data_IF_734793425008
#
_entry.id   IF_734793425008
#
_cell.length_a   1.000
_cell.length_b   1.000
_cell.length_c   1.000
_cell.angle_alpha   90.00
_cell.angle_beta   90.00
_cell.angle_gamma   90.00
#
_symmetry.space_group_name_H-M   'P 1'
#
loop_
_entity.id
_entity.type
_entity.pdbx_description
1 polymer ?
#
# COMPACT_ATOMS: atom_id res chain seq x y z
N UNK A 1 6.24 7.66 47.70
CA UNK A 1 6.84 7.62 46.39
C UNK A 1 8.68 7.20 46.94
N UNK A 2 9.28 6.41 46.66
CA UNK A 2 10.65 6.65 46.83
C UNK A 2 11.13 7.40 46.20
N UNK A 3 11.54 8.11 46.19
CA UNK A 3 12.85 9.23 45.25
C UNK A 3 13.90 8.84 45.53
N UNK A 4 15.38 9.30 45.05
CA UNK A 4 16.20 9.23 45.13
C UNK A 4 17.85 10.06 44.30
N UNK A 5 18.40 10.66 44.63
CA UNK A 5 19.44 11.70 44.02
C UNK A 5 20.41 11.02 43.05
N UNK A 6 20.79 11.71 42.18
CA UNK A 6 21.57 10.65 41.48
C UNK A 6 23.48 10.26 41.81
N UNK A 7 23.53 11.29 42.92
CA UNK A 7 24.55 10.75 43.91
C UNK A 7 24.70 9.07 44.84
N UNK A 8 23.28 8.72 44.88
CA UNK A 8 22.87 7.83 45.47
C UNK A 8 22.61 6.74 45.08
N UNK A 9 22.64 6.49 43.14
CA UNK A 9 22.55 5.89 42.36
C UNK A 9 23.64 5.30 41.72
N UNK A 10 24.08 4.29 42.08
CA UNK A 10 25.22 3.19 41.86
C UNK A 10 25.32 3.46 40.47
N UNK A 11 26.42 3.72 39.70
CA UNK A 11 26.69 3.95 38.06
C UNK A 11 28.07 3.04 37.84
N UNK A 12 27.78 1.81 36.51
CA UNK A 12 29.04 1.25 36.55
C UNK A 12 28.72 1.83 34.59
N UNK A 13 29.81 2.14 33.97
CA UNK A 13 29.87 2.97 32.73
C UNK A 13 30.27 1.50 31.72
N UNK A 14 29.58 1.07 31.43
CA UNK A 14 28.75 0.35 30.23
C UNK A 14 30.02 0.14 28.98
N UNK A 15 29.59 1.74 28.51
CA UNK A 15 30.90 2.34 27.84
C UNK A 15 31.56 3.34 27.75
N UNK A 16 32.24 3.84 26.92
CA UNK A 16 32.91 5.13 26.80
C UNK A 16 31.87 6.69 27.17
N UNK A 17 30.82 6.06 26.01
CA UNK A 17 29.70 6.84 25.85
C UNK A 17 28.32 6.83 27.19
N UNK A 18 28.58 6.13 28.04
CA UNK A 18 27.57 6.33 29.04
C UNK A 18 27.59 7.49 29.96
N UNK A 19 26.26 7.96 30.10
CA UNK A 19 26.26 9.00 30.70
C UNK A 19 25.73 9.07 31.85
N UNK A 20 26.57 9.44 32.55
CA UNK A 20 25.89 9.10 34.12
C UNK A 20 24.93 9.78 34.92
N UNK A 21 24.49 9.21 35.77
CA UNK A 21 23.40 9.73 36.57
C UNK A 21 23.59 11.45 36.85
N UNK A 22 24.49 12.01 37.63
CA UNK A 22 24.97 13.39 38.07
C UNK A 22 24.85 14.06 36.62
N UNK A 23 25.02 13.53 35.72
CA UNK A 23 25.31 14.45 34.11
C UNK A 23 23.77 14.32 33.42
N UNK A 24 22.61 13.37 34.05
CA UNK A 24 21.12 13.36 33.51
C UNK A 24 20.40 14.42 34.91
N UNK A 25 20.64 14.40 35.80
CA UNK A 25 20.02 15.47 37.00
C UNK A 25 20.46 17.22 36.46
N UNK A 26 21.66 17.26 36.28
CA UNK A 26 22.41 18.46 35.97
C UNK A 26 21.41 18.69 34.94
N UNK A 27 21.02 18.23 33.83
CA UNK A 27 20.36 18.32 32.59
C UNK A 27 19.04 18.99 33.06
N UNK A 28 18.11 17.87 33.62
CA UNK A 28 17.23 18.06 33.90
C UNK A 28 16.91 18.81 35.37
N UNK A 29 17.45 19.61 35.93
CA UNK A 29 17.51 20.90 36.99
C UNK A 29 17.42 22.10 35.60
N UNK A 30 18.27 22.07 34.73
CA UNK A 30 18.73 23.02 34.06
C UNK A 30 17.44 23.75 33.33
N UNK A 31 16.58 22.15 32.61
CA UNK A 31 15.46 22.50 31.93
C UNK A 31 14.14 23.11 33.12
N UNK A 32 14.21 22.01 34.43
CA UNK A 32 13.03 22.45 35.27
C UNK A 32 13.15 23.67 35.54
N UNK A 33 14.24 24.69 35.24
CA UNK A 33 14.79 25.81 35.80
C UNK A 33 14.52 27.38 34.98
N UNK A 34 14.32 26.84 33.44
CA UNK A 34 13.49 27.09 32.34
C UNK A 34 11.99 27.19 32.26
N UNK A 35 11.68 26.18 33.27
CA UNK A 35 10.03 26.12 32.97
C UNK A 35 9.40 26.45 34.34
N UNK A 36 10.07 26.79 35.40
CA UNK A 36 9.86 26.99 36.56
C UNK A 36 9.16 25.60 37.34
N UNK A 37 9.51 24.81 37.18
CA UNK A 37 9.24 23.35 37.72
C UNK A 37 10.62 23.43 38.90
N UNK A 38 9.80 21.90 40.14
CA UNK A 38 11.02 21.47 41.23
C UNK A 38 11.13 20.25 40.80
N UNK A 39 12.39 19.68 40.68
CA UNK A 39 12.84 18.61 40.39
C UNK A 39 12.68 17.81 42.17
N UNK A 40 12.59 16.78 42.45
CA UNK A 40 12.49 16.31 43.41
C UNK A 40 13.57 14.57 43.70
N UNK A 41 13.95 14.52 42.58
CA UNK A 41 14.60 12.88 42.47
C UNK A 41 14.60 12.31 41.27
N UNK A 42 14.84 10.98 41.18
CA UNK A 42 14.49 10.02 40.30
C UNK A 42 13.51 9.04 41.09
N UNK A 43 12.77 8.23 40.98
CA UNK A 43 11.65 7.64 41.10
C UNK A 43 12.42 5.89 40.98
N UNK A 44 12.46 5.39 42.16
CA UNK A 44 12.60 3.86 41.62
C UNK A 44 11.72 3.13 41.60
N UNK A 45 12.20 2.06 40.97
CA UNK A 45 13.58 1.38 40.31
C UNK A 45 13.92 2.28 39.10
N UNK A 46 15.17 2.51 39.13
CA UNK A 46 15.95 3.34 38.50
C UNK A 46 15.76 2.02 37.24
N UNK A 47 15.65 2.36 35.78
CA UNK A 47 15.01 1.47 34.63
C UNK A 47 16.36 1.85 32.99
N UNK A 48 16.79 0.50 32.86
CA UNK A 48 17.48 0.23 31.77
C UNK A 48 16.68 0.13 30.13
N UNK A 49 17.23 1.44 29.56
CA UNK A 49 18.02 2.47 29.17
C UNK A 49 17.91 3.35 30.81
N UNK A 50 19.14 4.17 30.99
CA UNK A 50 18.91 5.19 32.10
C UNK A 50 18.04 6.33 31.66
N UNK A 51 17.60 6.62 30.29
CA UNK A 51 16.55 7.54 29.72
C UNK A 51 15.29 7.37 29.71
N UNK A 52 14.97 6.12 30.38
CA UNK A 52 13.35 5.69 30.62
C UNK A 52 12.99 5.66 32.11
N UNK A 53 14.31 5.96 32.89
CA UNK A 53 14.42 6.36 34.03
C UNK A 53 12.90 7.34 34.35
N UNK A 54 12.28 7.28 35.77
CA UNK A 54 11.13 8.28 35.98
C UNK A 54 11.84 9.25 36.78
N UNK A 55 11.77 10.48 36.53
CA UNK A 55 11.44 11.32 37.44
C UNK A 55 10.65 12.10 38.28
N UNK A 56 10.85 12.64 39.51
CA UNK A 56 10.00 13.30 40.47
C UNK A 56 9.89 14.64 40.35
N UNK A 57 8.94 15.33 39.52
CA UNK A 57 8.66 16.72 39.35
C UNK A 57 7.56 17.63 39.74
N UNK A 58 7.49 18.62 40.91
CA UNK A 58 6.23 19.47 40.34
C UNK A 58 6.07 20.51 39.43
N UNK A 59 4.78 20.79 38.77
CA UNK A 59 4.65 21.39 38.08
C UNK A 59 3.08 22.31 38.73
N UNK A 60 3.55 23.35 38.55
CA UNK A 60 2.18 24.07 39.63
C UNK A 60 1.31 23.41 40.57
N UNK A 61 2.02 23.30 41.65
CA UNK A 61 1.28 22.33 42.72
C UNK A 61 1.08 21.39 42.79
N UNK A 62 1.57 20.42 41.44
CA UNK A 62 1.14 19.25 41.29
C UNK A 62 2.19 17.91 41.08
N UNK A 63 2.16 16.83 41.69
CA UNK A 63 3.43 16.22 41.47
C UNK A 63 3.64 15.12 40.45
N UNK A 64 4.44 15.00 39.79
CA UNK A 64 4.27 14.48 38.33
C UNK A 64 5.35 13.56 37.78
N UNK A 65 5.31 12.23 37.54
CA UNK A 65 6.32 11.59 37.10
C UNK A 65 6.64 11.35 35.90
N UNK A 66 7.17 12.17 34.87
CA UNK A 66 7.70 12.08 33.43
C UNK A 66 8.97 10.95 33.39
N UNK A 67 9.33 10.14 32.39
CA UNK A 67 10.63 9.31 31.86
C UNK A 67 11.20 10.80 31.81
N UNK A 68 12.60 10.65 32.02
CA UNK A 68 13.88 11.59 31.62
C UNK A 68 13.73 11.99 30.11
N UNK A 69 13.79 11.26 29.39
CA UNK A 69 13.82 11.33 27.64
C UNK A 69 12.72 12.78 27.10
N UNK A 70 11.44 12.41 27.92
CA UNK A 70 10.14 13.31 28.04
C UNK A 70 10.54 14.33 28.88
N UNK A 71 11.35 14.90 29.40
CA UNK A 71 11.23 15.92 30.37
C UNK A 71 12.69 16.45 29.57
N UNK A 72 13.32 16.49 29.02
CA UNK A 72 14.71 16.61 28.25
C UNK A 72 14.10 17.11 26.49
N UNK A 73 13.26 16.59 26.16
CA UNK A 73 12.41 16.71 25.29
C UNK A 73 11.38 17.75 25.28
N UNK A 74 11.03 18.03 26.37
CA UNK A 74 10.04 19.43 26.79
C UNK A 74 8.62 18.42 25.96
N UNK A 75 8.51 17.27 26.31
CA UNK A 75 7.09 16.52 25.33
C UNK A 75 6.80 16.27 26.40
N UNK A 76 6.57 16.63 27.84
CA UNK A 76 6.01 15.73 28.97
C UNK A 76 4.71 16.47 29.23
N UNK A 77 4.58 17.79 29.73
CA UNK A 77 3.64 18.59 30.30
C UNK A 77 2.16 18.82 29.50
N UNK A 78 2.22 18.42 28.59
CA UNK A 78 0.69 18.09 26.97
C UNK A 78 0.32 19.37 26.82
N UNK A 79 0.18 20.41 27.50
CA UNK A 79 -0.49 21.60 27.73
C UNK A 79 0.30 22.68 27.57
N UNK A 80 1.51 22.53 27.87
CA UNK A 80 2.54 23.57 27.61
C UNK A 80 3.21 23.90 26.18
N UNK A 81 2.95 23.07 25.50
CA UNK A 81 3.38 23.03 23.90
C UNK A 81 3.69 24.46 23.28
N UNK A 82 4.24 25.30 23.56
CA UNK A 82 4.66 26.93 22.45
C UNK A 82 5.05 25.70 21.59
N UNK A 83 3.97 26.20 20.61
CA UNK A 83 4.40 25.41 19.10
C UNK A 83 5.47 26.27 18.69
N UNK A 84 6.79 25.67 18.14
CA UNK A 84 7.31 26.55 17.81
C UNK A 84 6.95 27.17 16.51
N UNK A 85 7.27 28.43 16.59
CA UNK A 85 6.55 29.41 15.47
C UNK A 85 6.52 28.77 14.53
N UNK A 86 5.33 28.71 13.50
CA UNK A 86 4.92 27.64 12.10
C UNK A 86 6.02 27.94 11.09
N UNK A 87 7.33 27.12 10.84
CA UNK A 87 8.21 27.04 10.29
C UNK A 87 7.94 28.07 8.72
N UNK A 88 8.37 28.97 8.01
CA UNK A 88 7.82 29.49 7.29
C UNK A 88 7.51 28.01 6.39
N UNK A 89 6.74 27.83 5.36
CA UNK A 89 6.60 26.64 4.38
C UNK A 89 8.14 27.06 3.16
N UNK A 90 8.65 25.72 2.97
CA UNK A 90 9.33 25.83 1.90
C UNK A 90 9.27 26.09 1.01
N UNK A 91 8.16 26.22 0.32
CA UNK A 91 7.50 26.44 -0.65
C UNK A 91 6.81 27.57 -0.84
N UNK A 92 6.28 28.14 -1.69
CA UNK A 92 4.80 28.53 -1.97
C UNK A 92 3.66 28.17 -2.31
N UNK A 93 2.50 29.04 -2.30
CA UNK A 93 0.96 27.23 -2.83
C UNK A 93 1.42 27.07 -4.30
N UNK A 94 2.26 28.07 -5.11
CA UNK A 94 1.78 28.25 -6.25
C UNK A 94 3.25 27.43 -6.82
N UNK A 95 4.31 27.44 -6.22
CA UNK A 95 5.46 26.83 -6.38
C UNK A 95 5.08 25.09 -6.33
N UNK A 96 4.82 24.77 -4.77
CA UNK A 96 3.97 23.38 -4.37
C UNK A 96 2.98 23.03 -5.89
N UNK A 97 2.59 23.89 -6.39
CA UNK A 97 1.30 23.19 -7.23
C UNK A 97 2.34 23.52 -8.49
N UNK A 98 3.35 23.72 -8.89
CA UNK A 98 3.62 24.16 -10.49
C UNK A 98 4.96 22.52 -10.15
N UNK A 99 5.66 22.44 -8.49
CA UNK A 99 5.88 20.94 -8.70
C UNK A 99 5.41 19.89 -8.48
N UNK A 100 3.85 19.83 -8.13
CA UNK A 100 3.49 18.77 -8.13
C UNK A 100 2.94 18.60 -9.87
N UNK A 101 2.46 19.76 -10.92
CA UNK A 101 2.25 19.51 -12.07
C UNK A 101 3.44 18.50 -12.83
N UNK A 102 4.65 19.22 -12.75
CA UNK A 102 6.09 18.79 -12.86
C UNK A 102 5.82 17.17 -12.58
N UNK A 103 6.01 17.00 -11.68
CA UNK A 103 5.87 15.29 -10.91
C UNK A 103 5.03 14.64 -11.77
N UNK A 104 3.61 15.18 -11.80
CA UNK A 104 2.93 13.82 -11.60
C UNK A 104 2.17 14.05 -14.04
N UNK A 105 2.55 15.05 -14.62
CA UNK A 105 2.74 15.27 -16.20
C UNK A 105 3.09 13.61 -16.58
N UNK A 106 4.12 13.46 -16.52
CA UNK A 106 4.85 12.05 -17.03
C UNK A 106 4.46 10.88 -16.35
N UNK A 107 3.79 10.98 -15.04
CA UNK A 107 2.84 9.60 -14.47
C UNK A 107 1.67 9.51 -15.55
N UNK A 108 1.48 10.68 -15.88
CA UNK A 108 -0.52 10.53 -16.60
C UNK A 108 -1.43 10.97 -15.50
N UNK A 109 -1.03 12.02 -14.80
CA UNK A 109 -1.92 12.76 -13.79
C UNK A 109 -1.73 14.03 -14.12
N UNK A 110 -3.22 14.49 -13.90
CA UNK A 110 -3.29 15.80 -13.95
C UNK A 110 -3.64 17.22 -12.37
N UNK A 111 -3.14 17.66 -12.53
CA UNK A 111 -3.13 18.24 -10.97
C UNK A 111 -4.16 19.62 -11.20
N UNK A 112 -4.99 19.17 -10.60
CA UNK A 112 -6.48 20.36 -10.92
C UNK A 112 -6.32 21.44 -9.78
N UNK A 113 -5.85 21.48 -8.53
CA UNK A 113 -5.64 22.35 -7.39
C UNK A 113 -4.90 21.58 -6.19
N UNK A 114 -5.45 22.44 -4.94
CA UNK A 114 -5.39 21.41 -3.81
C UNK A 114 -6.93 20.96 -3.10
N UNK A 115 -7.18 20.25 -2.43
CA UNK A 115 -7.92 19.81 -1.54
C UNK A 115 -8.14 20.42 -0.71
N UNK A 116 -7.22 20.69 0.15
CA UNK A 116 -7.20 21.43 1.34
C UNK A 116 -6.69 22.70 1.37
N UNK A 117 -6.12 23.63 2.46
CA UNK A 117 -5.71 24.82 2.70
C UNK A 117 -4.20 24.51 2.50
N UNK A 118 -3.30 24.89 2.07
CA UNK A 118 -2.10 25.07 1.50
C UNK A 118 -1.36 24.67 3.74
N UNK A 119 -1.01 23.59 3.67
CA UNK A 119 -0.13 23.33 4.84
C UNK A 119 1.19 23.01 4.62
N UNK A 120 1.92 22.78 3.47
CA UNK A 120 3.03 22.92 3.01
C UNK A 120 3.32 21.52 1.88
N UNK A 121 4.12 20.63 1.98
CA UNK A 121 4.68 19.46 1.02
C UNK A 121 3.69 18.22 1.11
N UNK A 122 3.11 18.28 2.44
CA UNK A 122 1.98 17.33 2.72
C UNK A 122 0.67 17.50 2.49
N UNK A 123 0.03 18.66 1.71
CA UNK A 123 -0.88 18.89 1.45
C UNK A 123 -1.95 18.25 0.62
N UNK A 124 -2.85 18.14 0.90
CA UNK A 124 -3.54 16.95 -0.60
C UNK A 124 -4.01 17.80 -2.01
N UNK A 125 -3.50 17.29 -2.79
CA UNK A 125 -3.81 17.77 -3.77
C UNK A 125 -5.40 17.22 -4.69
N UNK A 126 -5.48 17.25 -5.18
CA UNK A 126 -6.76 17.02 -6.49
C UNK A 126 -5.90 16.41 -7.49
N UNK A 127 -5.88 15.51 -8.03
CA UNK A 127 -4.96 14.32 -8.85
C UNK A 127 -6.12 13.66 -9.77
N UNK A 128 -6.11 14.24 -11.32
CA UNK A 128 -7.29 13.82 -11.87
C UNK A 128 -6.45 12.36 -13.07
N UNK A 129 -6.74 11.26 -12.99
CA UNK A 129 -5.84 10.75 -13.90
C UNK A 129 -6.12 10.52 -15.43
N UNK A 130 -5.23 11.05 -16.46
CA UNK A 130 -5.48 10.65 -17.69
C UNK A 130 -6.01 9.43 -18.07
N UNK A 131 -6.04 8.66 -17.65
CA UNK A 131 -6.24 6.85 -18.25
C UNK A 131 -7.73 6.91 -18.34
N UNK A 132 -8.38 7.22 -17.17
CA UNK A 132 -10.24 7.18 -17.31
C UNK A 132 -10.61 8.30 -16.58
N UNK A 133 -9.68 9.24 -16.25
CA UNK A 133 -10.68 10.99 -16.11
C UNK A 133 -10.49 10.73 -14.37
N UNK A 134 -10.68 9.92 -13.63
CA UNK A 134 -10.94 9.63 -11.83
C UNK A 134 -10.16 11.04 -11.77
N UNK A 135 -11.11 11.50 -10.45
CA UNK A 135 -10.62 12.49 -9.29
C UNK A 135 -9.90 11.97 -8.40
N UNK A 136 -8.40 12.32 -7.28
CA UNK A 136 -8.09 12.06 -6.27
C UNK A 136 -8.02 13.07 -5.72
N UNK A 137 -8.66 13.43 -4.23
CA UNK A 137 -8.22 14.15 -3.29
C UNK A 137 -7.89 14.19 -2.05
N UNK A 138 -6.88 12.80 -2.52
CA UNK A 138 -6.03 12.35 -0.75
C UNK A 138 -4.28 12.48 -0.75
N UNK A 139 -4.48 12.45 -2.57
CA UNK A 139 -2.79 12.29 -2.55
C UNK A 139 -2.25 13.86 -2.36
N UNK A 140 -0.53 13.37 -1.73
CA UNK A 140 0.09 14.61 -1.56
C UNK A 140 1.64 14.44 -2.43
N UNK A 141 2.37 15.22 -2.35
CA UNK A 141 3.90 15.05 -3.19
C UNK A 141 4.73 14.56 -2.29
N UNK A 142 4.78 14.92 -1.36
CA UNK A 142 5.90 14.29 -0.20
C UNK A 142 5.92 12.56 -0.28
N UNK A 143 4.62 12.24 0.11
CA UNK A 143 4.82 10.83 0.48
C UNK A 143 4.41 10.18 -0.86
N UNK A 144 4.09 10.69 -2.33
CA UNK A 144 4.07 9.89 -3.43
C UNK A 144 5.50 9.66 -4.18
N UNK A 145 6.26 11.17 -3.93
CA UNK A 145 7.97 10.82 -4.58
C UNK A 145 8.76 9.89 -3.37
N UNK A 146 8.33 9.78 -2.10
CA UNK A 146 8.89 8.80 -1.39
C UNK A 146 8.42 6.71 -1.95
N UNK A 147 7.29 6.82 -1.95
CA UNK A 147 6.77 5.73 -1.57
C UNK A 147 5.95 4.86 -2.76
N UNK A 148 5.90 5.75 -3.99
CA UNK A 148 5.31 5.13 -5.41
C UNK A 148 3.89 5.02 -5.29
N UNK A 149 3.02 6.09 -4.29
CA UNK A 149 1.99 5.69 -4.28
C UNK A 149 0.63 5.79 -5.33
N UNK A 150 1.02 6.16 -6.49
CA UNK A 150 0.38 6.88 -7.62
C UNK A 150 0.37 6.31 -8.76
N UNK A 151 -0.78 4.69 -8.34
CA UNK A 151 -1.51 4.20 -9.15
C UNK A 151 -2.38 4.45 -9.47
N UNK A 152 -3.09 4.14 -10.51
CA UNK A 152 -4.29 4.41 -10.37
C UNK A 152 -5.24 2.68 -9.81
N UNK A 153 -6.82 2.65 -8.85
CA UNK A 153 -6.56 1.79 -8.34
C UNK A 153 -7.24 0.73 -9.32
N UNK A 154 -7.84 1.19 -10.83
CA UNK A 154 -8.28 -0.10 -11.65
C UNK A 154 -6.78 -0.64 -12.70
N UNK A 155 -5.90 -0.04 -12.45
CA UNK A 155 -4.52 -0.56 -12.94
C UNK A 155 -3.68 -1.03 -11.69
N UNK A 156 -3.75 -0.58 -11.04
CA UNK A 156 -3.11 -0.87 -9.26
C UNK A 156 -3.31 -2.99 -9.30
N UNK A 157 -4.94 -3.08 -9.54
CA UNK A 157 -5.30 -4.32 -9.40
C UNK A 157 -4.72 -5.14 -10.70
N UNK A 158 -4.64 -4.49 -12.10
CA UNK A 158 -4.01 -5.08 -12.94
C UNK A 158 -2.85 -5.43 -12.99
N UNK A 159 -1.53 -4.30 -12.56
CA UNK A 159 -0.03 -4.13 -12.49
C UNK A 159 -0.20 -5.43 -11.34
N UNK A 160 -0.63 -5.34 -9.87
CA UNK A 160 -0.04 -6.33 -9.21
C UNK A 160 -0.79 -8.04 -9.56
N UNK A 161 -1.68 -7.70 -9.92
CA UNK A 161 -1.83 -9.31 -10.40
C UNK A 161 -0.43 -9.69 -12.05
N UNK A 162 -0.51 -8.64 -12.63
CA UNK A 162 0.81 -8.95 -13.70
C UNK A 162 2.07 -9.27 -12.69
N UNK A 163 2.22 -8.44 -11.79
CA UNK A 163 3.35 -8.39 -10.68
C UNK A 163 3.44 -9.89 -10.14
N UNK A 164 2.40 -9.90 -9.51
CA UNK A 164 1.82 -11.51 -9.16
C UNK A 164 2.06 -12.80 -10.04
N UNK A 165 1.69 -12.54 -11.46
CA UNK A 165 1.78 -13.56 -12.51
C UNK A 165 3.61 -13.70 -12.41
N UNK A 166 4.11 -12.49 -12.68
CA UNK A 166 5.88 -12.49 -13.32
C UNK A 166 6.41 -13.30 -11.98
N UNK A 167 6.08 -13.15 -10.93
CA UNK A 167 6.86 -13.72 -9.65
C UNK A 167 6.02 -15.19 -9.71
N UNK A 168 5.56 -15.68 -10.03
CA UNK A 168 4.80 -16.91 -10.36
C UNK A 168 5.56 -17.34 -11.52
N UNK A 169 5.80 -16.69 -12.53
CA UNK A 169 6.74 -17.36 -13.75
C UNK A 169 8.09 -17.63 -13.39
N UNK A 170 8.83 -16.68 -12.98
CA UNK A 170 9.85 -16.47 -12.42
C UNK A 170 9.85 -17.89 -11.21
N UNK A 171 9.28 -18.28 -10.27
CA UNK A 171 9.06 -19.51 -9.25
C UNK A 171 8.89 -20.49 -9.49
N UNK A 172 8.39 -20.58 -10.94
CA UNK A 172 7.89 -22.05 -11.64
C UNK A 172 8.99 -22.12 -12.69
N UNK A 173 9.61 -21.51 -13.30
CA UNK A 173 10.71 -21.51 -14.18
C UNK A 173 11.60 -22.47 -13.68
N UNK A 174 12.44 -22.70 -12.70
CA UNK A 174 13.27 -23.51 -12.17
C UNK A 174 12.38 -24.76 -10.96
N UNK A 175 11.25 -24.98 -11.09
CA UNK A 175 10.13 -25.63 -10.51
C UNK A 175 10.30 -27.55 -11.03
N UNK A 176 10.92 -28.26 -10.37
CA UNK A 176 11.03 -29.32 -10.32
C UNK A 176 10.18 -30.24 -9.96
N UNK A 177 9.48 -29.69 -9.21
CA UNK A 177 8.30 -30.23 -8.28
C UNK A 177 6.95 -30.75 -9.65
N UNK A 178 6.08 -31.59 -9.17
CA UNK A 178 4.75 -32.21 -9.96
C UNK A 178 3.88 -31.04 -9.94
N UNK A 179 3.06 -30.48 -10.94
CA UNK A 179 2.30 -29.19 -11.10
C UNK A 179 0.85 -29.97 -12.03
N UNK A 180 -0.25 -29.84 -11.68
CA UNK A 180 -1.44 -29.96 -12.53
C UNK A 180 -1.45 -28.33 -13.32
N UNK A 181 -1.42 -28.73 -14.59
CA UNK A 181 -2.12 -27.86 -15.40
C UNK A 181 -3.81 -28.22 -15.23
N UNK A 182 -4.85 -26.89 -14.78
CA UNK A 182 -6.32 -27.36 -15.15
C UNK A 182 -6.98 -26.19 -16.17
N UNK A 183 -7.96 -26.66 -16.65
CA UNK A 183 -9.03 -26.01 -17.26
C UNK A 183 -10.30 -26.18 -16.78
N UNK A 184 -11.14 -25.30 -16.72
CA UNK A 184 -12.19 -24.99 -15.93
C UNK A 184 -13.44 -24.05 -16.56
N UNK A 185 -14.74 -24.66 -17.11
CA UNK A 185 -15.40 -23.54 -17.65
C UNK A 185 -15.87 -22.46 -16.35
N UNK A 186 -16.31 -21.28 -16.70
CA UNK A 186 -16.84 -20.18 -16.01
C UNK A 186 -18.31 -19.79 -16.76
N UNK A 187 -19.40 -20.34 -16.11
CA UNK A 187 -20.74 -20.30 -17.06
C UNK A 187 -20.71 -20.55 -18.39
N UNK A 188 -21.74 -20.55 -19.27
CA UNK A 188 -21.26 -20.48 -20.64
C UNK A 188 -20.22 -20.02 -21.90
N UNK A 189 -19.86 -18.79 -21.47
CA UNK A 189 -19.40 -17.54 -22.10
C UNK A 189 -17.90 -17.63 -21.83
N UNK A 190 -16.94 -18.12 -21.18
CA UNK A 190 -16.06 -18.29 -20.57
C UNK A 190 -15.41 -19.68 -19.73
N UNK A 191 -14.08 -19.30 -19.99
CA UNK A 191 -13.22 -20.79 -19.41
C UNK A 191 -12.12 -20.04 -18.82
N UNK A 192 -11.58 -20.57 -17.63
CA UNK A 192 -10.51 -20.33 -17.05
C UNK A 192 -9.28 -21.51 -17.04
N UNK A 193 -7.66 -21.19 -17.46
CA UNK A 193 -6.74 -21.87 -17.29
C UNK A 193 -5.86 -21.39 -16.57
N UNK A 194 -5.18 -22.18 -15.54
CA UNK A 194 -4.08 -22.16 -14.62
C UNK A 194 -3.44 -23.53 -13.93
N UNK A 195 -2.75 -23.18 -13.54
CA UNK A 195 -1.50 -24.34 -12.76
C UNK A 195 -1.41 -24.14 -11.10
N UNK A 196 -1.39 -25.26 -10.50
CA UNK A 196 -1.66 -25.58 -9.42
C UNK A 196 -0.41 -27.20 -8.93
N UNK A 197 -0.21 -26.27 -7.58
CA UNK A 197 0.43 -27.57 -6.89
C UNK A 197 -0.21 -28.77 -6.28
N UNK A 198 -0.93 -28.11 -5.91
CA UNK A 198 -2.34 -29.28 -4.98
C UNK A 198 -2.20 -30.37 -5.67
N UNK A 199 -2.39 -31.48 -4.54
CA UNK A 199 -2.59 -32.71 -5.42
C UNK A 199 -4.05 -33.10 -5.71
N UNK A 200 -5.16 -32.30 -5.57
CA UNK A 200 -6.64 -31.87 -5.94
C UNK A 200 -6.92 -30.69 -6.48
N UNK A 201 -6.70 -30.83 -8.24
CA UNK A 201 -7.18 -29.71 -8.91
C UNK A 201 -8.23 -29.07 -8.29
N UNK A 202 -9.90 -29.95 -7.93
CA UNK A 202 -10.71 -29.40 -7.23
C UNK A 202 -10.92 -28.84 -6.07
N UNK A 203 -9.86 -28.53 -5.45
CA UNK A 203 -9.97 -27.35 -4.55
C UNK A 203 -9.41 -25.95 -5.09
N UNK A 204 -8.69 -26.07 -6.07
CA UNK A 204 -9.09 -24.70 -6.74
C UNK A 204 -9.96 -24.45 -7.60
N UNK A 205 -11.02 -25.24 -7.95
CA UNK A 205 -12.33 -25.34 -8.85
C UNK A 205 -13.15 -24.60 -7.20
N UNK A 206 -13.13 -24.91 -5.97
CA UNK A 206 -14.01 -24.15 -5.10
C UNK A 206 -13.10 -23.22 -4.78
N UNK A 207 -12.04 -22.85 -4.50
CA UNK A 207 -11.68 -21.32 -4.44
C UNK A 207 -12.17 -20.68 -5.80
N UNK A 208 -11.96 -20.64 -6.47
CA UNK A 208 -12.20 -20.18 -7.87
C UNK A 208 -13.44 -19.75 -7.84
N UNK A 209 -14.86 -20.25 -7.13
CA UNK A 209 -15.92 -20.56 -7.22
C UNK A 209 -16.87 -19.52 -6.05
N UNK A 210 -15.78 -19.49 -5.61
CA UNK A 210 -16.12 -18.29 -3.89
C UNK A 210 -15.65 -17.05 -4.61
N UNK A 211 -15.29 -16.57 -5.38
CA UNK A 211 -15.03 -15.66 -6.24
C UNK A 211 -15.46 -15.02 -7.32
N UNK A 212 -16.36 -16.47 -7.71
CA UNK A 212 -17.01 -16.36 -9.04
C UNK A 212 -18.47 -15.97 -9.00
N UNK A 213 -19.11 -15.68 -9.50
CA UNK A 213 -21.10 -15.25 -9.40
C UNK A 213 -20.98 -16.85 -10.58
N UNK A 214 -20.79 -16.78 -11.28
CA UNK A 214 -21.12 -17.96 -12.27
C UNK A 214 -20.92 -19.28 -11.74
N UNK A 215 -21.47 -20.35 -12.04
CA UNK A 215 -21.00 -21.77 -11.98
C UNK A 215 -19.69 -22.29 -12.48
N UNK A 216 -18.86 -22.60 -11.98
CA UNK A 216 -17.54 -23.16 -12.87
C UNK A 216 -17.67 -24.61 -12.31
N UNK A 217 -17.81 -25.02 -13.51
CA UNK A 217 -17.59 -27.02 -13.88
C UNK A 217 -16.11 -27.07 -14.14
N UNK A 218 -15.50 -28.13 -13.77
CA UNK A 218 -14.14 -28.85 -14.40
C UNK A 218 -14.21 -29.37 -15.51
N UNK A 219 -13.25 -29.01 -15.98
CA UNK A 219 -13.08 -29.14 -17.51
C UNK A 219 -12.42 -30.36 -17.86
N UNK A 220 -11.11 -30.11 -17.32
CA UNK A 220 -9.77 -31.30 -17.42
C UNK A 220 -8.29 -31.02 -16.79
N UNK A 221 -7.86 -31.48 -16.32
CA UNK A 221 -6.15 -31.66 -15.64
C UNK A 221 -5.47 -31.86 -16.14
N UNK A 222 -4.63 -32.00 -16.24
CA UNK A 222 -2.85 -32.58 -16.83
C UNK A 222 -1.94 -32.61 -15.85
N UNK A 223 -1.33 -33.32 -15.39
CA UNK A 223 -0.23 -33.57 -14.02
C UNK A 223 1.36 -33.22 -14.81
N UNK A 224 2.12 -32.33 -15.18
CA UNK A 224 3.45 -32.60 -14.99
C UNK A 224 4.29 -32.79 -14.49
N UNK A 225 5.06 -33.62 -14.04
CA UNK A 225 5.95 -33.90 -13.46
C UNK A 225 7.07 -33.06 -13.09
N UNK A 226 7.27 -32.53 -14.20
CA UNK A 226 8.32 -31.58 -13.94
C UNK A 226 7.54 -30.03 -13.82
N UNK A 227 7.27 -29.24 -12.46
CA UNK A 227 6.23 -28.44 -12.96
C UNK A 227 6.56 -27.27 -13.97
N UNK A 228 8.20 -27.01 -13.66
CA UNK A 228 8.11 -25.71 -15.55
C UNK A 228 7.49 -26.07 -16.12
N UNK A 229 6.70 -27.00 -16.67
CA UNK A 229 6.56 -27.25 -17.97
C UNK A 229 4.92 -26.34 -17.98
N UNK A 230 4.60 -27.01 -17.04
CA UNK A 230 2.74 -26.42 -16.87
C UNK A 230 3.14 -25.07 -16.19
N UNK A 231 3.97 -24.28 -16.15
CA UNK A 231 4.40 -22.62 -15.93
C UNK A 231 4.35 -22.66 -17.08
N UNK A 232 4.99 -22.85 -18.49
CA UNK A 232 5.64 -23.15 -19.97
C UNK A 232 4.55 -22.66 -20.45
N UNK A 233 3.48 -23.93 -20.38
CA UNK A 233 2.37 -23.70 -21.17
C UNK A 233 1.57 -22.64 -20.81
N UNK A 234 1.43 -22.30 -19.71
CA UNK A 234 0.46 -21.29 -19.35
C UNK A 234 1.21 -19.82 -19.90
N UNK A 235 2.28 -19.80 -19.88
CA UNK A 235 3.30 -18.82 -20.69
C UNK A 235 2.70 -18.43 -22.29
N UNK A 236 2.70 -19.82 -22.35
CA UNK A 236 2.66 -20.09 -23.79
C UNK A 236 1.06 -19.76 -24.56
N UNK A 237 -0.22 -19.85 -23.93
CA UNK A 237 -1.20 -19.52 -23.98
C UNK A 237 -1.23 -18.32 -24.01
N UNK A 238 -1.10 -17.84 -22.96
CA UNK A 238 -1.16 -16.38 -23.00
C UNK A 238 -0.07 -15.46 -23.69
N UNK A 239 0.82 -16.01 -24.39
CA UNK A 239 1.08 -15.02 -25.73
C UNK A 239 0.45 -15.27 -26.69
N UNK A 240 0.13 -16.69 -27.07
CA UNK A 240 0.04 -16.98 -28.56
C UNK A 240 -1.90 -16.85 -29.04
N UNK A 241 -2.53 -16.44 -27.36
CA UNK A 241 -3.49 -16.97 -27.87
C UNK A 241 -4.26 -15.71 -27.07
N UNK A 242 -4.66 -14.95 -27.79
CA UNK A 242 -5.40 -13.22 -27.30
C UNK A 242 -7.19 -13.42 -27.26
N UNK A 243 -7.91 -12.95 -26.11
CA UNK A 243 -9.06 -13.05 -26.23
C UNK A 243 -9.25 -12.09 -24.91
N UNK A 244 -10.32 -11.63 -25.02
CA UNK A 244 -11.14 -10.60 -24.18
C UNK A 244 -11.53 -11.47 -22.83
N UNK A 245 -11.06 -10.81 -21.83
CA UNK A 245 -10.74 -11.16 -20.22
C UNK A 245 -12.31 -11.83 -19.87
N UNK A 246 -13.14 -11.79 -19.18
CA UNK A 246 -14.23 -12.19 -18.22
C UNK A 246 -14.16 -10.64 -17.17
N UNK A 247 -15.29 -10.28 -17.82
CA UNK A 247 -15.51 -9.16 -16.87
C UNK A 247 -15.30 -9.11 -15.26
N UNK A 248 -14.80 -8.23 -14.23
CA UNK A 248 -14.21 -8.59 -13.06
C UNK A 248 -15.86 -8.33 -12.00
N UNK A 249 -16.97 -7.98 -12.72
CA UNK A 249 -18.25 -8.55 -11.69
C UNK A 249 -18.73 -9.52 -11.70
N UNK A 250 -17.96 -10.63 -12.77
CA UNK A 250 -18.43 -11.89 -12.72
C UNK A 250 -17.26 -13.06 -11.70
N UNK A 251 -15.79 -12.41 -12.19
CA UNK A 251 -14.69 -12.61 -11.39
C UNK A 251 -14.13 -11.62 -10.72
N UNK A 252 -14.13 -11.71 -9.47
CA UNK A 252 -13.05 -10.84 -8.94
C UNK A 252 -12.10 -10.60 -8.32
N UNK A 253 -11.18 -11.69 -8.79
CA UNK A 253 -9.95 -12.22 -8.39
C UNK A 253 -9.58 -13.48 -9.74
N UNK A 254 -8.36 -13.25 -10.50
CA UNK A 254 -8.22 -14.24 -11.39
C UNK A 254 -8.34 -14.46 -12.57
N UNK A 255 -8.98 -13.25 -12.93
CA UNK A 255 -9.50 -12.89 -14.22
C UNK A 255 -8.71 -12.92 -15.08
N UNK A 256 -7.33 -12.92 -15.09
CA UNK A 256 -6.18 -12.39 -16.14
C UNK A 256 -6.13 -14.15 -17.05
N UNK A 257 -6.30 -14.88 -16.32
CA UNK A 257 -6.04 -16.51 -17.14
C UNK A 257 -7.33 -16.69 -17.85
N UNK A 258 -8.36 -16.05 -18.21
CA UNK A 258 -9.85 -16.17 -18.73
C UNK A 258 -10.09 -15.75 -20.43
N UNK A 259 -10.51 -16.71 -21.24
CA UNK A 259 -10.55 -16.57 -22.43
C UNK A 259 -12.37 -16.81 -22.92
N UNK A 260 -12.95 -16.31 -23.92
CA UNK A 260 -14.13 -16.55 -24.25
C UNK A 260 -14.35 -17.74 -24.83
N UNK A 261 -15.14 -18.43 -24.51
CA UNK A 261 -15.57 -20.05 -25.20
C UNK A 261 -15.22 -20.58 -26.80
N UNK A 262 -15.68 -19.39 -27.33
CA UNK A 262 -14.69 -19.44 -28.47
C UNK A 262 -13.58 -20.31 -28.79
N UNK A 263 -12.21 -19.77 -27.97
CA UNK A 263 -11.21 -20.22 -28.02
C UNK A 263 -10.67 -21.39 -27.63
N UNK A 264 -11.79 -22.58 -26.98
CA UNK A 264 -11.19 -23.00 -25.83
C UNK A 264 -10.73 -24.53 -27.17
N UNK A 265 -11.48 -24.32 -28.54
CA UNK A 265 -10.65 -25.50 -29.69
C UNK A 265 -9.18 -24.67 -29.48
N UNK A 266 -8.95 -23.77 -30.07
CA UNK A 266 -7.47 -23.38 -30.46
C UNK A 266 -6.87 -23.77 -28.79
N UNK A 267 -7.05 -23.15 -27.85
CA UNK A 267 -6.37 -23.40 -26.50
C UNK A 267 -6.23 -24.99 -26.15
N UNK A 268 -7.02 -26.27 -26.37
CA UNK A 268 -6.85 -27.70 -26.12
C UNK A 268 -6.03 -28.47 -27.38
N UNK A 269 -6.04 -27.55 -28.39
CA UNK A 269 -5.14 -27.99 -29.71
C UNK A 269 -3.88 -27.93 -29.09
N UNK A 270 -3.77 -26.35 -28.56
CA UNK A 270 -2.49 -25.91 -28.21
C UNK A 270 -1.63 -26.85 -26.80
N UNK A 271 -2.66 -26.93 -25.90
CA UNK A 271 -2.08 -27.93 -24.69
C UNK A 271 -1.85 -29.43 -25.46
N UNK A 272 -2.18 -30.10 -26.26
CA UNK A 272 -2.23 -31.41 -27.19
C UNK A 272 -0.72 -31.37 -27.56
N UNK A 273 -0.83 -30.27 -28.43
CA UNK A 273 0.73 -29.77 -29.08
C UNK A 273 1.68 -30.14 -28.06
N UNK A 274 1.55 -29.02 -27.32
CA UNK A 274 2.59 -29.22 -25.78
C UNK A 274 3.39 -29.95 -25.05
N UNK A 275 2.26 -31.32 -25.08
CA UNK A 275 1.71 -32.26 -24.52
C UNK A 275 2.91 -33.18 -25.02
N UNK A 276 2.45 -33.03 -26.64
CA UNK A 276 3.17 -34.38 -27.69
C UNK A 276 4.45 -34.00 -27.97
N UNK A 277 4.90 -32.62 -28.28
CA UNK A 277 6.39 -31.84 -28.18
C UNK A 277 7.16 -32.44 -26.92
N UNK A 278 6.86 -32.34 -25.82
CA UNK A 278 7.68 -32.53 -24.76
C UNK A 278 8.46 -32.05 -23.98
N UNK A 279 9.39 -30.95 -24.70
CA UNK A 279 9.91 -29.96 -24.40
C UNK A 279 11.00 -30.35 -23.64
N UNK A 280 12.49 -30.07 -24.14
CA UNK A 280 13.41 -30.63 -22.78
C UNK A 280 13.87 -29.24 -22.43
N UNK A 281 13.69 -28.34 -22.89
CA UNK A 281 13.59 -27.03 -22.38
C UNK A 281 12.66 -25.74 -21.86
N UNK A 282 12.33 -24.55 -21.42
CA UNK A 282 11.49 -23.62 -21.51
C UNK A 282 11.80 -23.06 -22.78
N UNK A 283 10.58 -22.54 -23.27
CA UNK A 283 10.00 -22.44 -24.86
C UNK A 283 9.62 -20.67 -24.43
N UNK A 284 8.76 -20.15 -23.74
CA UNK A 284 7.84 -19.30 -23.65
C UNK A 284 7.85 -18.86 -22.51
N UNK A 285 9.04 -18.70 -21.38
CA UNK A 285 9.33 -18.03 -20.06
C UNK A 285 10.16 -17.12 -21.29
N UNK A 286 9.74 -15.81 -21.49
CA UNK A 286 10.32 -14.45 -22.13
C UNK A 286 10.28 -13.57 -20.79
N UNK A 287 11.11 -12.71 -20.39
CA UNK A 287 10.99 -11.18 -19.29
C UNK A 287 10.33 -9.95 -20.02
N UNK A 288 10.47 -9.81 -21.22
CA UNK A 288 9.92 -8.78 -21.93
C UNK A 288 8.12 -8.83 -22.45
N UNK A 289 7.64 -9.27 -20.85
CA UNK A 289 5.67 -9.53 -21.50
C UNK A 289 5.68 -7.98 -21.68
N UNK A 290 5.66 -7.27 -22.77
CA UNK A 290 4.81 -6.30 -23.46
C UNK A 290 3.34 -6.04 -22.79
N UNK A 291 2.73 -5.39 -22.19
CA UNK A 291 1.24 -5.06 -21.64
C UNK A 291 0.57 -4.34 -22.51
N UNK A 292 -0.62 -4.68 -22.96
CA UNK A 292 -1.69 -4.06 -23.12
C UNK A 292 -2.56 -4.04 -22.63
N UNK A 293 -2.85 -2.63 -21.89
CA UNK A 293 -4.09 -2.84 -20.62
C UNK A 293 -5.30 -2.68 -21.39
N UNK A 294 -5.54 -2.17 -22.59
CA UNK A 294 -6.76 -2.61 -23.72
C UNK A 294 -7.65 -3.87 -23.23
N UNK A 295 -6.72 -5.11 -23.03
CA UNK A 295 -6.85 -6.10 -22.55
C UNK A 295 -7.62 -6.57 -21.17
N UNK A 296 -7.30 -5.66 -20.32
CA UNK A 296 -7.96 -5.96 -19.15
C UNK A 296 -8.39 -5.15 -18.63
N UNK A 297 -8.85 -4.23 -19.32
CA UNK A 297 -10.13 -3.01 -18.74
C UNK A 297 -10.52 -2.93 -19.17
N UNK A 298 -12.59 -3.44 -19.25
CA UNK A 298 -13.28 -3.27 -20.04
C UNK A 298 -14.20 -1.95 -19.96
N UNK A 299 -14.74 -1.29 -20.69
CA UNK A 299 -15.88 -0.49 -20.62
C UNK A 299 -16.97 -0.28 -19.59
N UNK A 300 -17.50 -1.89 -19.51
CA UNK A 300 -17.94 -1.85 -18.36
C UNK A 300 -17.64 -1.74 -16.88
N UNK A 301 -16.48 -2.50 -16.87
CA UNK A 301 -15.88 -2.50 -15.44
C UNK A 301 -15.50 -1.34 -15.32
N UNK A 302 -14.85 -0.36 -16.33
CA UNK A 302 -14.92 0.86 -16.03
C UNK A 302 -16.63 1.84 -15.43
N UNK A 303 -17.95 1.61 -16.15
CA UNK A 303 -18.92 2.29 -15.79
C UNK A 303 -19.75 1.54 -14.37
N UNK A 304 -19.37 0.61 -14.49
CA UNK A 304 -19.67 -0.47 -13.18
C UNK A 304 -19.18 -0.06 -12.03
N UNK A 305 -17.97 0.27 -11.59
CA UNK A 305 -16.96 0.94 -11.18
C UNK A 305 -16.96 2.74 -10.79
N UNK A 306 -17.83 3.44 -11.46
CA UNK A 306 -17.94 4.82 -11.51
C UNK A 306 -19.48 4.34 -10.69
N UNK A 307 -20.59 3.89 -10.89
CA UNK A 307 -21.38 3.83 -10.08
C UNK A 307 -21.45 3.47 -8.75
N UNK A 308 -20.72 2.15 -8.63
CA UNK A 308 -20.26 2.14 -7.18
C UNK A 308 -19.79 3.26 -6.37
N UNK A 309 -19.35 4.13 -6.94
CA UNK A 309 -18.38 5.25 -6.21
C UNK A 309 -19.62 6.46 -6.84
N UNK A 310 -20.19 6.96 -7.58
CA UNK A 310 -21.52 7.92 -7.14
C UNK A 310 -22.99 6.97 -6.16
N UNK A 311 -22.79 5.93 -6.03
CA UNK A 311 -23.31 5.45 -4.76
C UNK A 311 -22.49 5.39 -3.78
N UNK A 312 -21.66 5.52 -3.64
CA UNK A 312 -20.44 5.70 -2.47
C UNK A 312 -21.12 6.39 -1.52
N UNK A 313 -21.19 6.81 0.02
CA UNK A 313 -22.38 7.53 0.92
C UNK A 313 -21.41 8.51 0.67
N UNK A 314 -21.68 9.94 0.06
CA UNK A 314 -20.85 11.21 0.76
C UNK A 314 -20.80 10.86 1.96
N UNK A 315 -19.88 10.83 2.88
CA UNK A 315 -19.62 11.13 4.36
C UNK A 315 -20.61 12.62 4.23
N UNK A 316 -21.18 12.23 5.63
CA UNK A 316 -22.07 13.78 5.93
C UNK A 316 -21.84 14.84 5.83
N UNK A 317 -22.14 15.14 4.70
CA UNK A 317 -21.57 16.40 3.88
C UNK A 317 -23.07 17.86 4.26
N UNK A 318 -23.80 17.93 5.51
CA UNK A 318 -25.00 18.30 5.09
C UNK A 318 -25.25 19.59 4.38
N UNK A 319 -25.65 19.84 3.30
CA UNK A 319 -26.11 20.99 2.46
C UNK A 319 -25.25 22.36 2.74
N UNK A 320 -25.20 23.10 4.08
CA UNK A 320 -24.55 23.98 4.76
C UNK A 320 -23.37 23.83 4.47
N UNK A 321 -22.58 22.24 4.56
CA UNK A 321 -21.15 22.74 4.24
C UNK A 321 -20.26 22.73 2.55
N UNK A 322 -21.33 22.72 1.84
CA UNK A 322 -21.37 23.23 0.22
C UNK A 322 -21.87 24.40 -0.13
N UNK A 323 -22.10 24.81 0.68
CA UNK A 323 -21.77 26.60 0.38
C UNK A 323 -20.40 27.21 0.78
N UNK A 324 -20.27 27.67 -0.48
CA UNK A 324 -19.10 28.80 -0.56
C UNK A 324 -19.38 30.00 -0.60
N UNK A 325 -19.08 30.58 1.09
CA UNK A 325 -19.02 32.07 1.27
C UNK A 325 -18.61 32.64 0.03
N UNK A 326 -19.69 33.33 -0.71
CA UNK A 326 -18.40 34.34 -1.76
C UNK A 326 -18.51 35.89 -1.45
N UNK A 327 -18.66 35.88 0.02
CA UNK A 327 -19.24 37.53 0.16
C UNK A 327 -17.16 38.33 -0.31
N UNK A 328 -17.66 39.44 -0.56
CA UNK A 328 -16.18 39.76 -1.03
C UNK A 328 -15.44 40.59 0.21
N UNK A 329 -14.06 39.89 -0.16
CA UNK A 329 -13.35 40.80 1.29
C UNK A 329 -12.75 42.13 1.27
N UNK A 330 -14.18 42.59 1.55
CA UNK A 330 -14.00 43.71 2.16
C UNK A 330 -12.99 44.40 2.96
N UNK A 331 -12.22 45.31 2.63
CA UNK A 331 -10.87 45.37 3.12
C UNK A 331 -10.67 45.10 4.62
N UNK A 332 -9.23 45.16 5.23
CA UNK A 332 -8.42 45.43 6.14
C UNK A 332 -7.49 45.32 6.18
#
# INVERSE_FOLDING_TARGET
MNTTLAKDIEFTAKSKRATPPVEYETRIIKVCQVHGWLYSGFVLPVKKPFQNTKVCIEVNGKVKTPCISHVLTGQFTGKDRVSPPKKKFRFTEEEHLENARKFYKPIGWDVLGLAEPYQGVDTKLILRCKCHGKIHKKGDLHNNRRQGGLTCPLVRGVLKSIQNGRKQVIRNKFAQRPMHFYLIRVGEKFFKYGITTRKDPMQRVREHQKHTSEKITFECSHLFNIGWKAGDLEMGIKKNIQGKKIPRKVMNSGFTETLPISKLKDVKSFINEYIHTNPSKPMYFDDTNAINLNNYISDEDIERDLSQWMNAPLADLTPEDLELDLSPLEAL
#
